data_IF_932685160593
#
_entry.id   IF_932685160593
#
_cell.length_a   1.000
_cell.length_b   1.000
_cell.length_c   1.000
_cell.angle_alpha   90.00
_cell.angle_beta   90.00
_cell.angle_gamma   90.00
#
_symmetry.space_group_name_H-M   'P 1'
#
loop_
_entity.id
_entity.type
_entity.pdbx_description
1 polymer ?
#
# COMPACT_ATOMS: atom_id res chain seq x y z
N UNK A 1 19.60 -31.50 10.96
CA UNK A 1 18.36 -31.70 11.45
C UNK A 1 18.02 -30.34 10.76
N UNK A 2 17.59 -30.05 9.19
CA UNK A 2 17.17 -28.90 8.47
C UNK A 2 16.02 -28.88 9.22
N UNK A 3 15.81 -26.98 10.11
CA UNK A 3 14.76 -26.07 10.40
C UNK A 3 13.79 -25.92 9.29
N UNK A 4 12.85 -26.85 8.84
CA UNK A 4 11.62 -26.33 7.75
C UNK A 4 11.60 -24.97 8.54
N UNK A 5 11.89 -23.99 8.10
CA UNK A 5 11.37 -22.24 8.21
C UNK A 5 10.09 -22.49 7.15
N UNK A 6 9.14 -22.45 8.27
CA UNK A 6 7.90 -22.55 7.45
C UNK A 6 7.74 -20.85 6.71
N UNK A 7 7.46 -20.94 5.88
CA UNK A 7 7.41 -19.34 5.04
C UNK A 7 6.63 -18.57 5.64
N UNK A 8 7.34 -17.25 6.06
CA UNK A 8 6.61 -16.60 7.08
C UNK A 8 5.49 -16.15 6.31
N UNK A 9 4.26 -16.00 6.73
CA UNK A 9 2.52 -15.56 6.30
C UNK A 9 3.04 -13.94 6.31
N UNK A 10 3.13 -13.02 5.60
CA UNK A 10 2.85 -11.92 4.85
C UNK A 10 1.33 -11.47 6.10
N UNK A 11 1.16 -10.68 6.57
CA UNK A 11 0.51 -9.70 7.21
C UNK A 11 0.23 -8.24 6.33
N UNK A 12 -1.61 -8.65 5.69
CA UNK A 12 -1.73 -7.15 5.67
C UNK A 12 -2.83 -6.26 6.45
N UNK A 13 -2.30 -5.29 6.71
CA UNK A 13 -2.97 -4.56 8.04
C UNK A 13 -3.77 -3.11 7.10
N UNK A 14 -4.53 -3.14 7.01
CA UNK A 14 -5.45 -2.30 6.51
C UNK A 14 -5.67 -0.99 6.77
N UNK A 15 -5.50 0.02 6.86
CA UNK A 15 -5.76 1.60 8.23
C UNK A 15 -7.20 2.46 7.22
N UNK A 16 -8.46 2.12 7.78
CA UNK A 16 -9.34 3.17 7.21
C UNK A 16 -9.94 3.92 8.67
N UNK A 17 -10.50 5.18 8.35
CA UNK A 17 -11.50 6.21 9.08
C UNK A 17 -12.76 6.34 8.40
N UNK A 18 -13.94 6.71 9.24
CA UNK A 18 -15.08 6.61 8.81
C UNK A 18 -15.41 7.99 8.25
N UNK A 19 -14.06 9.22 8.72
CA UNK A 19 -14.19 10.54 8.47
C UNK A 19 -13.21 11.08 7.65
N UNK A 20 -12.98 12.09 6.69
CA UNK A 20 -11.82 12.64 6.14
C UNK A 20 -11.33 12.98 6.94
N UNK A 21 -9.56 12.71 7.11
CA UNK A 21 -8.91 13.66 7.57
C UNK A 21 -7.63 12.93 7.94
N UNK A 22 -7.63 13.92 9.05
CA UNK A 22 -6.43 14.07 9.62
C UNK A 22 -5.84 12.53 11.00
N UNK A 23 -4.49 12.60 10.10
CA UNK A 23 -4.10 11.57 11.10
C UNK A 23 -3.96 10.10 10.63
N UNK A 24 -4.95 9.87 9.37
CA UNK A 24 -4.85 8.40 8.85
C UNK A 24 -3.78 8.29 8.43
N UNK A 25 -2.82 8.63 7.65
CA UNK A 25 -1.54 8.64 6.58
C UNK A 25 -0.36 8.41 7.48
N UNK A 26 -0.73 10.06 8.63
CA UNK A 26 0.39 9.79 9.58
C UNK A 26 0.79 8.70 10.69
N UNK A 27 -0.81 7.99 11.07
CA UNK A 27 -0.81 6.37 11.28
C UNK A 27 -0.30 5.53 10.68
N UNK A 28 -0.44 5.35 9.50
CA UNK A 28 0.06 4.19 8.60
C UNK A 28 1.35 4.72 8.44
N UNK A 29 2.37 6.01 8.43
CA UNK A 29 3.54 6.02 8.19
C UNK A 29 4.09 5.96 9.42
N UNK A 30 3.54 6.25 10.43
CA UNK A 30 4.42 5.98 11.80
C UNK A 30 4.75 4.57 12.20
N UNK A 31 3.33 3.56 12.36
CA UNK A 31 3.23 2.28 11.92
C UNK A 31 4.12 1.04 11.54
N UNK A 32 3.80 1.84 10.23
CA UNK A 32 5.09 1.28 9.16
C UNK A 32 6.42 1.42 9.38
N UNK A 33 6.90 3.28 9.84
CA UNK A 33 8.48 3.19 10.01
C UNK A 33 8.73 2.31 11.29
N UNK A 34 7.91 2.31 12.70
CA UNK A 34 7.85 1.15 14.01
C UNK A 34 7.77 -0.28 13.22
N UNK A 35 7.48 -0.96 12.45
CA UNK A 35 7.93 -1.91 11.74
C UNK A 35 9.28 -2.66 11.22
N UNK A 36 9.26 -1.51 10.56
CA UNK A 36 10.71 -1.15 10.18
C UNK A 36 11.57 -1.70 11.05
N UNK A 37 11.47 -0.34 11.98
CA UNK A 37 12.77 0.05 13.28
C UNK A 37 12.74 -1.37 13.76
N UNK A 38 12.15 -2.04 14.12
CA UNK A 38 11.95 -3.56 14.80
C UNK A 38 12.89 -4.55 13.51
N UNK A 39 12.94 -4.28 12.96
CA UNK A 39 13.70 -5.38 11.81
C UNK A 39 12.63 -6.09 10.60
N UNK A 40 11.31 -5.86 10.46
CA UNK A 40 10.52 -6.08 9.82
C UNK A 40 10.68 -5.54 8.60
N UNK A 41 10.35 -6.66 7.58
CA UNK A 41 10.16 -5.84 5.92
C UNK A 41 8.87 -5.26 5.73
N UNK A 42 8.72 -4.03 5.45
CA UNK A 42 7.36 -3.14 5.68
C UNK A 42 7.22 -2.62 4.04
N UNK A 43 5.82 -2.64 3.47
CA UNK A 43 5.72 -2.10 2.23
C UNK A 43 4.12 -1.08 2.59
N UNK A 44 4.31 0.09 2.41
CA UNK A 44 3.35 0.99 2.94
C UNK A 44 2.32 1.31 1.62
N UNK A 45 1.21 1.35 1.11
CA UNK A 45 0.90 1.31 -0.04
C UNK A 45 -0.13 2.46 0.26
N UNK A 46 -0.02 3.30 -0.91
CA UNK A 46 -1.45 4.61 -0.73
C UNK A 46 -2.66 4.24 -1.72
N UNK A 47 -3.69 3.54 -0.74
CA UNK A 47 -4.86 3.19 -1.54
C UNK A 47 -6.23 4.14 -1.55
N UNK A 48 -5.38 5.72 -1.21
CA UNK A 48 -6.28 7.32 -0.83
C UNK A 48 -6.24 7.74 -2.36
N UNK A 49 -7.06 7.62 -2.82
CA UNK A 49 -7.72 7.92 -4.11
C UNK A 49 -8.09 9.63 -4.44
N UNK A 50 -8.37 9.73 -3.36
CA UNK A 50 -8.89 11.13 -3.49
C UNK A 50 -7.99 12.31 -3.14
N UNK A 51 -6.81 12.06 -2.12
CA UNK A 51 -6.00 12.90 -1.61
C UNK A 51 -4.83 11.77 -0.94
N UNK A 52 -4.11 11.85 -1.99
CA UNK A 52 -2.79 10.57 -1.87
C UNK A 52 -1.80 11.56 -1.36
N UNK A 53 -1.56 11.07 0.30
CA UNK A 53 -0.52 11.98 1.35
C UNK A 53 0.29 10.70 1.86
N UNK A 54 0.37 9.74 2.21
CA UNK A 54 1.05 8.76 2.65
C UNK A 54 2.62 9.26 2.45
N UNK A 55 3.25 9.17 0.60
CA UNK A 55 3.94 10.19 0.77
C UNK A 55 4.97 11.27 1.03
N UNK A 56 4.07 12.17 1.60
CA UNK A 56 4.33 13.49 2.45
C UNK A 56 4.86 13.07 3.66
N UNK A 57 4.01 12.16 4.29
CA UNK A 57 4.34 11.50 5.55
C UNK A 57 5.67 10.87 5.62
N UNK A 58 5.81 9.91 4.70
CA UNK A 58 7.26 9.20 4.47
C UNK A 58 8.42 10.12 3.93
N UNK A 59 8.15 11.40 3.65
CA UNK A 59 8.96 12.74 3.34
C UNK A 59 9.39 11.81 1.77
N UNK A 60 8.46 11.22 0.77
CA UNK A 60 8.78 11.27 -0.52
C UNK A 60 8.33 12.23 -1.37
N UNK A 61 8.60 12.32 -2.31
CA UNK A 61 8.15 13.34 -4.12
C UNK A 61 7.09 12.21 -4.41
N UNK A 62 6.50 13.11 -5.00
CA UNK A 62 4.81 12.46 -5.78
C UNK A 62 5.33 12.20 -7.01
N UNK A 63 6.44 11.77 -7.49
CA UNK A 63 6.95 11.67 -8.95
C UNK A 63 6.94 10.16 -9.08
N UNK A 64 6.76 9.35 -8.75
CA UNK A 64 6.69 7.71 -8.85
C UNK A 64 5.45 7.14 -9.79
N UNK A 65 5.40 6.41 -10.29
CA UNK A 65 4.36 5.30 -10.74
C UNK A 65 3.94 4.74 -9.80
N UNK A 66 2.34 4.68 -9.60
CA UNK A 66 2.00 3.78 -9.06
C UNK A 66 0.60 2.84 -9.06
N UNK A 67 0.12 2.47 -8.72
CA UNK A 67 -1.02 1.44 -8.95
C UNK A 67 -1.94 1.70 -9.79
N UNK A 68 -2.34 3.15 -10.14
CA UNK A 68 -2.90 3.64 -11.51
C UNK A 68 -2.10 3.26 -12.66
N UNK A 69 -0.60 3.38 -12.75
CA UNK A 69 -0.13 2.73 -14.07
C UNK A 69 -0.40 1.50 -13.99
N UNK A 70 0.03 0.49 -13.06
CA UNK A 70 0.14 -0.84 -13.30
C UNK A 70 -1.64 -1.30 -13.47
N UNK A 71 -2.92 -0.58 -12.78
CA UNK A 71 -4.07 -1.01 -13.33
C UNK A 71 -4.13 -0.55 -14.91
N UNK A 72 -3.76 0.34 -15.57
CA UNK A 72 -3.31 1.41 -16.87
C UNK A 72 -3.07 -0.01 -17.70
N UNK A 73 -2.23 -1.09 -17.75
CA UNK A 73 -1.56 -2.15 -18.42
C UNK A 73 -0.03 -1.47 -18.60
N UNK A 74 0.28 -0.32 -17.96
CA UNK A 74 1.66 0.13 -17.85
C UNK A 74 3.02 -0.70 -17.32
N UNK A 75 2.74 -1.62 -16.96
CA UNK A 75 3.60 -2.14 -16.11
C UNK A 75 2.95 -3.70 -15.85
N UNK A 76 3.92 -4.35 -16.03
CA UNK A 76 3.76 -6.23 -15.78
C UNK A 76 3.58 -6.73 -14.20
N UNK A 77 3.87 -6.18 -13.23
CA UNK A 77 3.85 -6.48 -11.75
C UNK A 77 4.52 -5.06 -10.86
N UNK A 78 3.71 -5.22 -9.42
CA UNK A 78 3.94 -4.52 -8.54
C UNK A 78 5.26 -3.70 -8.08
N UNK A 79 5.77 -5.47 -8.77
CA UNK A 79 7.40 -4.70 -7.78
C UNK A 79 8.21 -3.30 -8.38
N UNK A 80 7.79 -3.75 -9.82
CA UNK A 80 8.56 -2.65 -10.70
C UNK A 80 8.12 -1.38 -9.89
N UNK A 81 7.02 -0.70 -9.20
CA UNK A 81 6.75 0.27 -8.71
C UNK A 81 7.01 0.24 -7.18
N UNK A 82 7.67 -0.41 -6.78
CA UNK A 82 8.08 -0.28 -5.82
C UNK A 82 9.34 0.59 -5.32
N UNK A 83 9.12 1.59 -4.22
CA UNK A 83 10.24 2.43 -4.09
C UNK A 83 10.79 2.55 -2.55
N UNK A 84 12.15 2.65 -2.29
CA UNK A 84 12.75 2.30 -1.43
C UNK A 84 12.66 4.01 -1.04
N UNK A 85 12.74 3.86 0.52
CA UNK A 85 12.34 4.75 1.73
C UNK A 85 13.92 5.44 2.07
N UNK A 86 13.44 6.77 3.01
CA UNK A 86 15.06 7.01 4.20
C UNK A 86 15.33 5.89 4.77
N UNK A 87 13.83 5.23 5.49
CA UNK A 87 14.29 3.95 6.42
C UNK A 87 14.78 2.73 5.76
N UNK A 88 15.60 1.89 6.15
CA UNK A 88 16.17 0.67 5.91
C UNK A 88 14.77 -0.54 6.41
N UNK A 89 14.25 -1.06 5.82
CA UNK A 89 13.28 -1.97 5.50
C UNK A 89 12.07 -1.42 5.34
N UNK A 90 11.33 -0.18 5.19
CA UNK A 90 10.80 0.06 4.05
C UNK A 90 10.91 0.68 2.85
N UNK A 91 9.90 -0.23 2.19
CA UNK A 91 9.05 0.64 1.17
C UNK A 91 8.03 1.06 0.65
N UNK A 92 7.78 1.27 -0.34
CA UNK A 92 6.83 2.58 -0.76
C UNK A 92 5.95 2.50 -2.32
N UNK A 93 4.62 1.79 -1.49
CA UNK A 93 4.16 1.99 -3.30
C UNK A 93 3.05 3.15 -3.34
N UNK A 94 3.49 3.84 -4.21
CA UNK A 94 2.44 4.89 -5.03
C UNK A 94 0.91 4.65 -4.99
N UNK A 95 -0.13 5.51 -4.79
CA UNK A 95 -1.56 5.21 -5.32
C UNK A 95 -1.33 6.20 -7.03
N UNK A 96 -2.62 6.72 -6.89
CA UNK A 96 -2.69 7.51 -8.46
C UNK A 96 -3.35 8.89 -8.05
N UNK A 97 -1.95 9.25 -8.49
CA UNK A 97 -2.45 11.00 -8.19
C UNK A 97 -3.42 11.72 -8.92
N UNK A 98 -3.40 10.85 -10.50
CA UNK A 98 -4.02 11.85 -11.62
C UNK A 98 -5.39 11.29 -11.92
N UNK A 99 -6.43 10.27 -11.20
CA UNK A 99 -7.19 9.58 -12.08
C UNK A 99 -8.21 9.13 -10.49
N UNK A 100 -9.36 9.46 -10.98
CA UNK A 100 -10.20 9.06 -9.41
C UNK A 100 -10.45 7.02 -9.79
N UNK A 101 -9.71 6.65 -10.69
CA UNK A 101 -10.05 5.35 -11.48
C UNK A 101 -10.27 4.35 -10.61
N UNK A 102 -10.17 4.41 -9.23
CA UNK A 102 -10.00 3.26 -8.63
C UNK A 102 -11.00 3.09 -7.60
N UNK A 103 -12.43 4.06 -7.48
CA UNK A 103 -13.63 4.80 -7.04
C UNK A 103 -14.52 3.48 -8.10
N UNK A 104 -14.09 3.25 -9.34
CA UNK A 104 -14.71 2.69 -10.46
C UNK A 104 -13.98 0.97 -11.03
N UNK A 105 -13.08 0.42 -9.73
CA UNK A 105 -12.51 -0.50 -10.01
C UNK A 105 -13.47 -1.61 -10.19
N UNK A 106 -13.71 -2.44 -10.91
CA UNK A 106 -14.12 -3.91 -10.92
C UNK A 106 -13.78 -4.99 -10.01
N UNK A 107 -14.44 -5.81 -9.66
CA UNK A 107 -14.23 -6.51 -8.92
C UNK A 107 -12.87 -7.68 -9.28
N UNK A 108 -12.92 -7.84 -10.79
CA UNK A 108 -11.75 -8.80 -11.25
C UNK A 108 -10.32 -8.04 -11.14
N UNK A 109 -10.57 -6.56 -11.15
CA UNK A 109 -9.11 -5.55 -11.00
C UNK A 109 -8.87 -5.60 -9.63
N UNK A 110 -9.92 -5.82 -8.45
CA UNK A 110 -9.66 -5.82 -7.21
C UNK A 110 -8.91 -6.84 -6.65
N UNK A 111 -9.08 -8.44 -7.19
CA UNK A 111 -8.82 -9.24 -7.14
C UNK A 111 -7.39 -9.56 -7.67
N UNK A 112 -7.13 -9.03 -9.07
CA UNK A 112 -5.97 -9.04 -9.11
C UNK A 112 -4.82 -8.08 -8.64
N UNK A 113 -5.35 -7.11 -7.88
CA UNK A 113 -4.35 -5.94 -7.02
C UNK A 113 -4.00 -7.01 -6.19
N UNK A 114 -5.04 -6.95 -5.33
CA UNK A 114 -5.29 -7.77 -3.81
C UNK A 114 -3.94 -9.35 -4.38
N UNK A 115 -4.16 -9.66 -5.12
CA UNK A 115 -3.45 -11.31 -5.42
C UNK A 115 -1.85 -10.64 -5.74
N UNK A 116 -1.58 -9.31 -6.62
CA UNK A 116 -0.34 -9.01 -6.64
C UNK A 116 0.29 -8.28 -5.16
N UNK A 117 -0.52 -7.94 -4.38
CA UNK A 117 0.05 -7.44 -3.34
C UNK A 117 0.25 -8.37 -2.08
N UNK A 118 -0.25 -9.29 -2.37
CA UNK A 118 -0.22 -10.79 -1.50
C UNK A 118 1.59 -11.63 -1.42
N UNK A 119 1.63 -11.24 -3.36
CA UNK A 119 2.85 -12.00 -3.66
C UNK A 119 4.33 -10.65 -3.25
N UNK A 120 4.07 -9.79 -2.52
CA UNK A 120 5.16 -8.88 -2.25
C UNK A 120 6.30 -9.82 -1.32
N UNK A 121 7.58 -9.18 -1.51
CA UNK A 121 8.44 -9.92 -0.61
C UNK A 121 8.64 -8.89 0.75
N UNK A 122 7.66 -9.11 1.34
CA UNK A 122 7.19 -8.26 2.99
C UNK A 122 6.84 -9.02 3.80
N UNK A 123 6.87 -8.65 5.27
CA UNK A 123 6.23 -9.09 6.21
C UNK A 123 5.05 -8.73 6.78
N UNK A 124 5.08 -7.09 6.69
CA UNK A 124 4.04 -6.38 6.50
C UNK A 124 3.58 -5.56 5.55
N UNK A 125 2.45 -5.41 4.79
CA UNK A 125 1.90 -4.77 3.83
C UNK A 125 0.86 -3.98 4.31
N UNK A 126 1.09 -2.35 4.75
CA UNK A 126 0.06 -1.33 5.28
C UNK A 126 -1.13 -0.65 4.10
N UNK A 127 -2.10 -1.08 4.11
CA UNK A 127 -2.75 0.11 3.66
C UNK A 127 -3.38 1.22 3.87
N UNK A 128 -3.20 2.26 3.57
CA UNK A 128 -3.55 3.51 3.73
C UNK A 128 -4.84 3.79 2.80
N UNK A 129 -6.50 3.20 3.40
CA UNK A 129 -7.67 3.50 2.45
C UNK A 129 -7.59 4.55 2.40
N UNK A 130 -8.76 4.92 1.79
CA UNK A 130 -9.17 6.51 1.52
C UNK A 130 -10.36 6.68 2.50
N UNK A 131 -10.52 8.01 2.95
CA UNK A 131 -11.47 8.53 4.00
C UNK A 131 -12.76 8.46 2.91
N UNK A 132 -13.88 7.97 3.58
CA UNK A 132 -15.25 8.21 3.03
C UNK A 132 -15.64 7.59 1.43
N UNK A 133 -14.57 6.71 1.10
CA UNK A 133 -15.04 5.33 0.01
C UNK A 133 -15.00 3.99 0.67
N UNK A 134 -15.77 4.12 1.58
CA UNK A 134 -15.46 2.96 2.93
C UNK A 134 -16.29 1.75 1.88
N UNK A 135 -17.21 1.42 1.41
CA UNK A 135 -17.97 0.72 0.44
C UNK A 135 -16.82 -0.04 -0.33
N UNK A 136 -16.34 0.83 -1.23
CA UNK A 136 -15.82 0.20 -2.41
C UNK A 136 -14.28 -0.35 -2.16
N UNK A 137 -13.82 0.03 -0.52
CA UNK A 137 -12.44 -0.18 -0.14
C UNK A 137 -12.97 -1.52 0.70
N UNK A 138 -13.81 -1.66 1.70
CA UNK A 138 -14.59 -2.61 2.43
C UNK A 138 -14.33 -4.20 1.41
N UNK A 139 -15.04 -3.62 0.29
CA UNK A 139 -15.00 -5.18 -0.48
C UNK A 139 -13.34 -5.53 -0.57
N UNK A 140 -12.50 -5.24 -0.09
CA UNK A 140 -11.15 -6.06 -0.62
C UNK A 140 -10.91 -6.82 0.27
N UNK A 141 -11.45 -6.49 1.73
CA UNK A 141 -11.48 -7.75 2.75
C UNK A 141 -12.60 -8.54 3.00
#
# INVERSE_FOLDING_TARGET
MEEQQQPKEMTIIPVASGKGGVGKSVITANLSVSLAEKGCRVVAVDLDLGGSNLHTCLGLDNNNPGIGDYLRAHYGNLEELIVDTSHPNLKFLAGDARSPLMANLHSAQKNKLMNQLRKLDADFVLLDLGSGSAYNTLDFF
#
